data_IF_598330825352
#
_entry.id   IF_598330825352
#
_cell.length_a   1.000
_cell.length_b   1.000
_cell.length_c   1.000
_cell.angle_alpha   90.00
_cell.angle_beta   90.00
_cell.angle_gamma   90.00
#
_symmetry.space_group_name_H-M   'P 1'
#
loop_
_entity.id
_entity.type
_entity.pdbx_description
1 polymer ?
#
# COMPACT_ATOMS: atom_id res chain seq x y z
N UNK A 1 -18.32 -12.87 26.10
CA UNK A 1 -17.36 -11.22 25.69
C UNK A 1 -17.25 -11.41 24.13
N UNK A 2 -18.48 -10.75 23.40
CA UNK A 2 -18.51 -10.75 21.50
C UNK A 2 -18.18 -9.15 20.98
N UNK A 3 -17.11 -10.00 19.90
CA UNK A 3 -16.70 -8.66 18.99
C UNK A 3 -18.08 -8.83 18.19
N UNK A 4 -18.63 -7.38 17.76
CA UNK A 4 -19.66 -7.09 17.28
C UNK A 4 -19.22 -5.13 16.33
N UNK A 5 -18.29 -4.88 16.27
CA UNK A 5 -18.28 -3.72 15.68
C UNK A 5 -19.16 -3.63 14.27
N UNK A 6 -18.88 -4.19 13.54
CA UNK A 6 -19.89 -4.21 12.62
C UNK A 6 -21.27 -5.63 12.49
N UNK A 7 -21.73 -5.80 13.19
CA UNK A 7 -22.47 -7.00 13.38
C UNK A 7 -24.11 -6.69 12.77
N UNK A 8 -23.54 -5.12 12.39
CA UNK A 8 -24.90 -4.75 11.81
C UNK A 8 -24.97 -4.55 10.52
N UNK A 9 -24.29 -5.36 9.67
CA UNK A 9 -23.96 -4.80 8.14
C UNK A 9 -23.54 -5.98 7.90
N UNK A 10 -23.64 -5.88 6.46
CA UNK A 10 -22.91 -6.67 5.47
C UNK A 10 -21.69 -5.87 5.59
N UNK A 11 -20.34 -6.53 4.89
CA UNK A 11 -19.36 -6.19 4.11
C UNK A 11 -19.31 -6.02 2.49
N UNK A 12 -18.94 -5.07 1.86
CA UNK A 12 -18.85 -5.04 0.75
C UNK A 12 -18.26 -5.95 0.32
N UNK A 13 -18.78 -6.45 -0.97
CA UNK A 13 -17.75 -7.33 -1.93
C UNK A 13 -16.23 -7.31 -1.89
N UNK A 14 -15.64 -8.42 -1.77
CA UNK A 14 -13.93 -8.28 -1.87
C UNK A 14 -13.54 -8.22 -3.73
N UNK A 15 -14.80 -8.73 -4.20
CA UNK A 15 -14.32 -8.50 -5.93
C UNK A 15 -14.06 -7.02 -6.18
N UNK A 16 -14.64 -5.99 -5.56
CA UNK A 16 -14.94 -5.03 -6.14
C UNK A 16 -14.04 -3.76 -5.07
N UNK A 17 -13.47 -4.61 -4.27
CA UNK A 17 -12.40 -3.93 -3.45
C UNK A 17 -11.21 -3.31 -4.01
N UNK A 18 -10.92 -4.03 -5.01
CA UNK A 18 -9.55 -3.43 -6.20
C UNK A 18 -10.53 -2.04 -7.32
N UNK A 19 -10.90 -2.84 -7.67
CA UNK A 19 -11.64 -2.10 -8.67
C UNK A 19 -12.07 -0.44 -8.01
N UNK A 20 -12.48 -0.01 -7.02
CA UNK A 20 -12.71 0.64 -6.02
C UNK A 20 -11.66 1.41 -5.82
N UNK A 21 -10.78 0.75 -4.74
CA UNK A 21 -9.56 1.42 -5.49
C UNK A 21 -8.74 2.17 -6.21
N UNK A 22 -8.37 1.50 -7.38
CA UNK A 22 -8.14 1.83 -8.67
C UNK A 22 -8.61 3.20 -9.07
N UNK A 23 -10.37 2.96 -8.76
CA UNK A 23 -11.06 4.54 -9.38
C UNK A 23 -10.88 5.73 -8.31
N UNK A 24 -10.39 5.45 -6.91
CA UNK A 24 -10.12 5.79 -5.92
C UNK A 24 -8.62 6.96 -6.51
N UNK A 25 -7.49 5.90 -6.73
CA UNK A 25 -6.58 7.01 -7.10
C UNK A 25 -6.37 7.37 -8.64
N UNK A 26 -7.22 6.75 -9.45
CA UNK A 26 -7.08 7.51 -10.80
C UNK A 26 -7.83 9.08 -10.65
N UNK A 27 -8.64 9.00 -9.70
CA UNK A 27 -9.42 10.30 -9.66
C UNK A 27 -7.95 11.35 -8.86
N UNK A 28 -7.78 10.71 -7.57
CA UNK A 28 -6.93 11.81 -6.78
C UNK A 28 -5.15 11.94 -7.27
N UNK A 29 -5.25 11.10 -8.09
CA UNK A 29 -4.14 11.04 -9.50
C UNK A 29 -3.47 11.97 -10.62
N UNK A 30 -5.15 12.08 -10.92
CA UNK A 30 -5.46 12.94 -12.42
C UNK A 30 -4.97 14.41 -12.17
N UNK A 31 -4.63 15.00 -11.31
CA UNK A 31 -4.12 16.36 -11.22
C UNK A 31 -2.41 16.32 -10.61
N UNK A 32 -2.01 14.97 -10.65
CA UNK A 32 -0.39 15.09 -10.49
C UNK A 32 0.13 14.81 -9.03
N UNK A 33 -1.32 15.04 -8.23
CA UNK A 33 -1.08 15.19 -6.50
C UNK A 33 -0.09 13.88 -5.98
N UNK A 34 -0.29 14.02 -4.54
CA UNK A 34 0.25 12.52 -3.93
C UNK A 34 -0.80 12.22 -2.89
N UNK A 35 -1.33 10.60 -2.89
CA UNK A 35 -2.16 10.18 -2.68
C UNK A 35 -1.35 9.50 -0.60
N UNK A 36 -2.20 9.81 0.22
CA UNK A 36 -1.81 10.15 1.80
C UNK A 36 -2.76 8.79 1.72
N UNK A 37 -2.25 7.30 2.18
CA UNK A 37 -2.77 6.10 2.70
C UNK A 37 -2.49 5.64 4.04
N UNK A 38 -3.21 6.44 5.14
CA UNK A 38 -2.66 5.93 6.37
C UNK A 38 -3.53 4.34 7.02
N UNK A 39 -2.12 3.40 6.84
CA UNK A 39 -2.90 1.82 7.17
C UNK A 39 -1.76 1.54 8.57
N UNK A 40 -2.45 0.29 9.40
CA UNK A 40 -1.99 -0.10 9.95
C UNK A 40 -1.05 -0.93 9.76
N UNK A 41 -0.10 -1.26 10.57
CA UNK A 41 1.40 -1.87 10.05
C UNK A 41 1.22 -3.46 9.93
N UNK A 42 0.52 -3.47 10.08
CA UNK A 42 0.06 -5.23 10.24
C UNK A 42 -1.60 -5.79 9.33
N UNK A 43 -1.38 -6.61 8.61
CA UNK A 43 -2.87 -7.00 7.81
C UNK A 43 -2.73 -5.97 6.62
N UNK A 44 -3.85 -4.83 6.93
CA UNK A 44 -3.64 -3.42 6.11
C UNK A 44 -2.97 -3.29 5.37
N UNK A 45 -1.54 -2.58 5.81
CA UNK A 45 -0.40 -2.22 4.71
C UNK A 45 -0.28 -3.94 3.72
N UNK A 46 0.19 -4.86 4.09
CA UNK A 46 -0.07 -5.97 3.54
C UNK A 46 -0.68 -6.23 2.27
N UNK A 47 -2.53 -5.78 2.93
CA UNK A 47 -3.54 -6.29 1.93
C UNK A 47 -3.19 -4.91 0.48
N UNK A 48 -3.20 -3.86 0.84
CA UNK A 48 -3.13 -2.79 0.21
C UNK A 48 -1.84 -2.73 -0.78
N UNK A 49 -0.94 -2.83 -0.55
CA UNK A 49 0.30 -3.28 -0.91
C UNK A 49 0.40 -4.65 -2.56
N UNK A 50 -0.63 -5.74 -1.82
CA UNK A 50 -0.89 -6.55 -2.62
C UNK A 50 -2.21 -6.28 -3.98
N UNK A 51 -3.30 -5.26 -3.70
CA UNK A 51 -3.55 -4.85 -4.67
C UNK A 51 -2.94 -3.99 -5.08
N UNK A 52 -2.35 -2.54 -4.83
CA UNK A 52 -1.69 -2.11 -5.44
C UNK A 52 -0.85 -2.62 -6.72
N UNK A 53 -0.06 -3.54 -6.38
CA UNK A 53 0.72 -4.44 -7.10
C UNK A 53 0.25 -4.79 -8.31
N UNK A 54 -0.68 -5.20 -7.81
CA UNK A 54 -1.75 -6.05 -8.94
C UNK A 54 -2.13 -4.93 -9.92
N UNK A 55 -2.44 -3.85 -9.34
CA UNK A 55 -3.53 -2.84 -10.11
C UNK A 55 -2.26 -1.98 -11.01
N UNK A 56 -0.88 -2.02 -10.21
CA UNK A 56 0.28 -1.28 -11.23
C UNK A 56 0.65 -2.27 -12.68
N UNK A 57 0.50 -3.87 -12.25
CA UNK A 57 0.46 -4.69 -13.11
C UNK A 57 0.10 -4.66 -14.19
N UNK A 58 -1.40 -4.77 -13.99
CA UNK A 58 -2.53 -4.38 -15.13
C UNK A 58 -2.71 -2.87 -15.87
N UNK A 59 -1.85 -2.50 -15.54
CA UNK A 59 -1.90 -0.39 -16.18
C UNK A 59 -0.53 -0.34 -15.93
N UNK A 60 0.23 -0.23 -17.02
CA UNK A 60 1.40 -0.35 -17.51
C UNK A 60 2.10 1.42 -17.42
N UNK A 61 1.08 2.13 -17.76
CA UNK A 61 1.36 3.58 -17.52
C UNK A 61 1.50 4.43 -15.89
N UNK A 62 0.77 3.32 -15.11
CA UNK A 62 1.30 3.18 -13.45
C UNK A 62 2.45 2.78 -13.07
N UNK A 63 3.37 2.68 -13.78
CA UNK A 63 4.60 1.82 -13.95
C UNK A 63 5.70 2.95 -13.12
N UNK A 64 5.42 4.43 -13.42
CA UNK A 64 6.35 5.59 -13.08
C UNK A 64 5.63 6.02 -11.75
N UNK A 65 4.67 5.98 -11.10
CA UNK A 65 4.14 6.04 -10.06
C UNK A 65 4.75 5.37 -8.38
N UNK A 66 5.49 6.29 -7.65
CA UNK A 66 5.98 5.52 -6.63
C UNK A 66 5.21 5.12 -5.60
N UNK A 67 5.59 4.02 -5.12
CA UNK A 67 4.85 3.59 -4.33
C UNK A 67 5.65 3.49 -2.83
N UNK A 68 5.01 4.48 -2.01
CA UNK A 68 6.09 4.78 -0.70
C UNK A 68 5.63 4.17 0.80
N UNK A 69 6.22 3.20 1.59
CA UNK A 69 6.20 2.75 2.30
C UNK A 69 6.71 3.28 3.55
N UNK A 70 6.08 4.66 4.19
CA UNK A 70 7.01 5.43 5.07
C UNK A 70 5.89 5.22 6.36
N UNK A 71 6.38 3.80 6.82
CA UNK A 71 6.32 3.44 7.89
C UNK A 71 7.18 2.20 8.45
N UNK A 72 8.03 2.36 9.37
CA UNK A 72 9.29 1.42 9.21
C UNK A 72 8.76 0.17 10.18
N UNK A 73 7.96 0.47 10.77
CA UNK A 73 6.82 -0.96 11.78
C UNK A 73 6.86 -1.53 10.52
N UNK A 74 5.96 -1.05 9.45
CA UNK A 74 5.15 -2.22 8.65
C UNK A 74 6.21 -2.57 7.19
N UNK A 75 6.74 -1.90 7.32
CA UNK A 75 8.04 -1.95 6.47
C UNK A 75 8.85 -3.68 6.77
N UNK A 76 8.98 -3.92 8.69
CA UNK A 76 9.56 -5.17 8.82
C UNK A 76 8.22 -6.37 9.00
N UNK A 77 6.92 -6.08 8.81
CA UNK A 77 5.77 -7.16 8.73
C UNK A 77 5.85 -7.06 7.63
N UNK A 78 6.12 -6.55 6.49
CA UNK A 78 6.05 -7.12 5.20
C UNK A 78 7.15 -7.83 4.53
N UNK A 79 8.35 -7.56 5.52
CA UNK A 79 9.48 -8.39 5.17
C UNK A 79 9.10 -9.92 5.51
N UNK A 80 8.71 -10.09 6.71
CA UNK A 80 8.54 -11.19 7.54
C UNK A 80 7.03 -12.04 6.79
N UNK A 81 6.11 -11.61 6.50
CA UNK A 81 5.02 -11.99 5.22
C UNK A 81 5.84 -12.56 3.89
N UNK A 82 6.68 -12.20 3.31
CA UNK A 82 7.78 -12.51 2.23
C UNK A 82 8.37 -13.67 2.38
N UNK A 83 8.98 -13.87 4.11
CA UNK A 83 9.64 -15.15 4.30
C UNK A 83 8.79 -16.43 4.62
N UNK A 84 7.40 -15.90 4.96
CA UNK A 84 6.42 -17.15 5.15
C UNK A 84 5.57 -16.85 3.49
N UNK A 85 5.95 -17.03 2.15
CA UNK A 85 5.24 -16.71 1.24
C UNK A 85 4.50 -18.05 0.78
N UNK A 86 5.32 -19.39 1.20
CA UNK A 86 4.87 -20.23 1.10
C UNK A 86 3.76 -20.74 1.76
N UNK A 87 3.17 -19.56 2.81
CA UNK A 87 2.23 -20.04 3.38
C UNK A 87 0.75 -19.77 2.95
N UNK A 88 0.96 -18.27 1.97
CA UNK A 88 0.12 -17.72 1.24
C UNK A 88 -1.37 -18.61 0.74
N UNK A 89 -2.35 -17.95 0.41
CA UNK A 89 -3.34 -18.97 0.00
C UNK A 89 -2.72 -19.19 -1.55
N UNK A 90 -3.73 -19.95 -2.25
CA UNK A 90 -3.30 -20.59 -3.63
C UNK A 90 -3.89 -19.05 -4.36
N UNK A 91 -4.34 -17.90 -4.28
CA UNK A 91 -4.31 -16.72 -5.30
C UNK A 91 -2.75 -16.16 -5.13
N UNK A 92 -2.49 -15.97 -3.80
CA UNK A 92 -1.08 -15.66 -3.67
C UNK A 92 0.27 -16.44 -4.37
N UNK A 93 0.30 -17.49 -4.28
CA UNK A 93 0.99 -19.02 -4.71
C UNK A 93 0.64 -18.72 -6.10
N UNK A 94 -0.18 -18.07 -7.24
CA UNK A 94 -0.46 -18.26 -8.11
C UNK A 94 0.19 -17.13 -8.46
N UNK A 95 0.06 -15.81 -8.36
CA UNK A 95 1.14 -14.44 -8.50
C UNK A 95 2.57 -15.09 -8.62
N UNK A 96 2.82 -15.44 -7.43
CA UNK A 96 3.85 -16.05 -6.84
C UNK A 96 4.92 -16.80 -8.09
N UNK A 97 3.93 -17.91 -8.72
CA UNK A 97 4.56 -18.50 -9.87
C UNK A 97 4.26 -18.27 -10.81
N UNK A 98 4.04 -17.06 -11.06
CA UNK A 98 3.70 -16.17 -12.38
C UNK A 98 5.02 -15.02 -12.30
N UNK A 99 5.96 -15.37 -11.72
CA UNK A 99 6.80 -14.43 -11.41
C UNK A 99 6.44 -12.76 -10.60
N UNK A 100 5.72 -12.44 -10.23
CA UNK A 100 5.25 -11.41 -9.42
C UNK A 100 5.35 -11.40 -8.06
N UNK A 101 5.43 -10.30 -7.84
CA UNK A 101 6.33 -9.63 -6.11
C UNK A 101 5.42 -9.27 -5.28
N UNK A 102 4.10 -9.16 -5.18
CA UNK A 102 3.48 -8.89 -4.61
C UNK A 102 3.32 -7.81 -3.33
N UNK A 103 4.64 -7.89 -2.43
CA UNK A 103 4.77 -7.29 -1.22
C UNK A 103 6.44 -7.11 -1.38
N UNK A 104 6.34 -6.65 -2.90
CA UNK A 104 7.95 -6.61 -3.33
C UNK A 104 8.48 -5.87 -4.91
N UNK A 105 7.25 -5.42 -5.44
CA UNK A 105 6.92 -4.98 -6.80
C UNK A 105 8.38 -3.50 -7.16
N UNK A 106 8.61 -3.23 -8.13
CA UNK A 106 9.56 -2.46 -8.24
C UNK A 106 9.93 -1.18 -8.10
N UNK A 107 8.36 -0.34 -8.33
CA UNK A 107 7.56 0.59 -7.83
C UNK A 107 7.60 0.82 -6.04
N UNK A 108 7.71 -0.35 -5.43
CA UNK A 108 7.69 -0.25 -4.05
C UNK A 108 9.14 0.45 -2.82
N UNK A 109 8.94 1.51 -3.00
CA UNK A 109 10.07 2.31 -1.89
C UNK A 109 10.18 2.42 -0.69
N UNK A 110 11.13 1.54 0.28
CA UNK A 110 10.60 1.61 1.51
C UNK A 110 11.58 3.16 2.13
N UNK A 111 10.60 3.48 3.40
CA UNK A 111 11.06 4.49 4.17
C UNK A 111 11.56 4.24 5.66
N UNK A 112 12.80 3.74 6.02
CA UNK A 112 13.28 3.25 7.46
C UNK A 112 13.33 4.38 8.34
N UNK A 113 14.35 5.27 7.63
CA UNK A 113 14.97 6.56 8.81
C UNK A 113 14.48 7.75 8.93
N UNK A 114 14.39 8.72 10.06
CA UNK A 114 13.97 9.75 9.96
C UNK A 114 14.90 10.93 8.31
N UNK A 115 16.08 10.39 8.06
CA UNK A 115 16.53 11.12 6.72
C UNK A 115 15.97 10.95 5.72
N UNK A 116 15.71 9.80 5.70
CA UNK A 116 15.06 9.14 4.13
C UNK A 116 13.88 9.70 3.74
N UNK A 117 13.05 9.81 5.66
CA UNK A 117 11.52 10.04 5.43
C UNK A 117 11.65 12.17 4.76
N UNK A 118 13.05 12.50 5.00
CA UNK A 118 12.80 14.15 5.16
C UNK A 118 13.03 14.29 3.39
N UNK A 119 14.07 13.48 3.13
CA UNK A 119 14.58 13.59 1.63
C UNK A 119 13.70 13.06 0.29
N UNK A 120 12.37 12.22 0.88
CA UNK A 120 11.14 12.21 0.14
C UNK A 120 10.08 12.85 0.20
N UNK A 121 10.18 13.82 1.57
CA UNK A 121 9.07 14.75 1.88
C UNK A 121 9.67 15.91 0.64
N UNK A 122 10.90 16.12 0.94
CA UNK A 122 11.65 17.22 0.18
C UNK A 122 11.75 17.18 -1.30
N UNK A 123 11.63 15.80 -1.92
CA UNK A 123 11.66 15.25 -3.44
C UNK A 123 10.22 15.06 -3.72
N UNK A 124 9.00 15.01 -2.88
CA UNK A 124 7.91 15.02 -3.23
C UNK A 124 7.15 16.49 -3.57
N UNK A 125 7.56 17.54 -3.12
CA UNK A 125 7.38 19.17 -2.94
C UNK A 125 7.98 19.47 -4.33
N UNK A 126 9.56 19.20 -4.44
CA UNK A 126 10.30 19.83 -5.56
C UNK A 126 10.04 19.41 -6.66
N UNK A 127 9.45 18.22 -6.81
CA UNK A 127 9.35 17.47 -8.64
C UNK A 127 7.58 17.48 -8.90
N UNK A 128 6.51 17.47 -7.45
CA UNK A 128 5.15 17.39 -7.55
C UNK A 128 4.92 16.41 -8.52
N UNK A 129 5.26 15.34 -8.53
CA UNK A 129 5.23 13.90 -9.41
C UNK A 129 4.09 13.29 -8.57
N UNK A 130 2.85 12.59 -9.50
CA UNK A 130 2.23 11.39 -8.40
C UNK A 130 3.04 10.53 -7.51
N UNK A 131 2.63 10.42 -6.42
CA UNK A 131 2.71 9.23 -5.06
C UNK A 131 1.93 8.89 -4.56
N UNK A 132 1.89 7.51 -4.51
CA UNK A 132 1.11 7.02 -3.24
C UNK A 132 2.27 6.64 -1.99
N UNK A 133 1.57 7.23 -0.96
CA UNK A 133 2.38 7.08 0.47
C UNK A 133 1.41 6.15 1.19
N UNK A 134 2.12 5.55 1.68
CA UNK A 134 1.33 4.25 2.76
C UNK A 134 2.27 5.04 4.30
N UNK A 135 1.53 5.39 5.37
CA UNK A 135 1.95 6.04 6.42
C UNK A 135 1.31 4.86 7.29
N UNK A 136 2.29 5.05 8.84
CA UNK A 136 1.47 4.55 10.14
C UNK A 136 0.79 5.61 10.23
N UNK A 137 0.04 4.88 11.95
CA UNK A 137 -1.22 4.95 12.21
C UNK A 137 -2.72 5.48 11.30
N UNK A 138 -3.33 4.43 11.22
CA UNK A 138 -3.78 4.05 10.74
C UNK A 138 -5.46 4.80 11.25
N UNK A 139 -5.44 5.68 12.39
CA UNK A 139 -6.14 6.65 12.79
C UNK A 139 -6.06 7.87 12.84
N UNK A 140 -5.02 8.12 11.59
CA UNK A 140 -4.30 9.57 11.57
C UNK A 140 -4.48 10.92 12.72
N UNK A 141 -3.49 10.21 13.90
CA UNK A 141 -4.16 10.87 15.19
C UNK A 141 -2.89 11.18 15.34
N UNK A 142 -1.71 10.50 15.22
CA UNK A 142 -0.26 10.77 15.00
C UNK A 142 0.73 9.85 14.49
N UNK A 143 2.03 10.44 14.36
CA UNK A 143 2.99 9.73 13.58
C UNK A 143 3.51 10.32 12.44
N UNK A 144 4.21 9.91 11.38
CA UNK A 144 4.62 10.09 10.06
C UNK A 144 3.67 11.13 9.08
N UNK A 145 2.34 11.29 9.64
CA UNK A 145 1.60 11.99 8.03
C UNK A 145 1.77 13.33 8.08
N UNK A 146 2.08 13.46 9.42
CA UNK A 146 2.30 15.31 9.55
C UNK A 146 4.00 15.50 9.67
#
# INVERSE_FOLDING_TARGET
ILESTYGDRLHEDRATRRARLQQVLEQALADGGTVIVPAFSIGRTQELLYELEGIMHDNPEWQQIPVILDAPLAGRFTALYRELRQSWNAEGQARLAAGRRPLGFDQLLKVQTHAQHQRMLNRLVSTRQPAVVITGSGMCNAGRPW
#
